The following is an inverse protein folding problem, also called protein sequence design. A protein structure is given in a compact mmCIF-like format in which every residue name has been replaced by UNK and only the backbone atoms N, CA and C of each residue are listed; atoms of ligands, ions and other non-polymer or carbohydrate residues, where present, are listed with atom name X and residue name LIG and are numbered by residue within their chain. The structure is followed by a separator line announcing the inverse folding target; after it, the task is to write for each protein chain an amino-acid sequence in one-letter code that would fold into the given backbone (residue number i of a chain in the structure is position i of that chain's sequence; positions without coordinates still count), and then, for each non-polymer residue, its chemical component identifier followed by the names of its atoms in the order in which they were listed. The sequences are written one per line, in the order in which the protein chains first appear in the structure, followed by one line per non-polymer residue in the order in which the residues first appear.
data_IF_279193777747
#
_entry.id   IF_279193777747
#
_cell.length_a   1.000
_cell.length_b   1.000
_cell.length_c   1.000
_cell.angle_alpha   90.00
_cell.angle_beta   90.00
_cell.angle_gamma   90.00
#
_symmetry.space_group_name_H-M   'P 1'
#
loop_
_entity.id
_entity.type
_entity.pdbx_description
1 polymer ?
#
# COMPACT_ATOMS: atom_id res chain seq x y z
N UNK A 1 2.56 -1.33 -14.77
CA UNK A 1 2.24 -0.27 -13.85
C UNK A 1 1.86 0.62 -14.29
N UNK A 2 1.05 0.95 -13.09
CA UNK A 2 -0.12 1.99 -13.40
C UNK A 2 0.33 3.00 -12.38
N UNK A 3 0.36 4.05 -12.53
CA UNK A 3 0.04 5.23 -11.93
C UNK A 3 -1.18 6.45 -11.98
N UNK A 4 -1.64 6.94 -10.92
CA UNK A 4 -2.31 8.14 -11.06
C UNK A 4 -2.25 9.06 -9.98
N UNK A 5 -1.79 10.40 -10.22
CA UNK A 5 -1.87 11.68 -9.54
C UNK A 5 -2.41 12.31 -9.51
N UNK A 6 -3.39 13.24 -8.48
CA UNK A 6 -4.11 14.22 -8.41
C UNK A 6 -4.40 15.18 -7.41
N UNK A 7 -3.19 16.29 -7.44
CA UNK A 7 -3.31 17.56 -6.44
C UNK A 7 -4.74 18.13 -6.98
N UNK A 8 -5.22 18.77 -6.18
CA UNK A 8 -6.72 20.21 -6.25
C UNK A 8 -6.66 21.13 -4.74
N UNK A 9 -6.77 22.29 -5.20
CA UNK A 9 -6.08 23.40 -4.13
C UNK A 9 -7.71 24.23 -4.64
N UNK A 10 -8.71 23.65 -3.45
CA UNK A 10 -9.97 24.67 -3.89
C UNK A 10 -9.94 26.03 -3.53
N UNK A 11 -8.83 26.03 -2.60
CA UNK A 11 -7.97 27.34 -2.06
C UNK A 11 -6.53 27.66 -1.49
N UNK A 12 -6.51 28.59 -1.88
CA UNK A 12 -4.95 29.30 -1.46
C UNK A 12 -4.80 28.70 -0.19
N UNK A 13 -5.32 28.19 0.78
CA UNK A 13 -5.16 27.93 1.82
C UNK A 13 -5.58 25.89 2.06
N UNK A 14 -5.61 25.60 1.23
CA UNK A 14 -6.13 24.01 1.34
C UNK A 14 -5.70 23.13 0.26
N UNK A 15 -4.81 22.17 0.05
CA UNK A 15 -4.55 21.09 -0.62
C UNK A 15 -5.15 20.10 -0.15
N UNK A 16 -5.85 18.99 -1.49
CA UNK A 16 -6.33 17.59 -1.64
C UNK A 16 -5.51 16.98 -1.96
N UNK A 17 -5.00 15.82 -1.79
CA UNK A 17 -4.39 14.73 -3.33
C UNK A 17 -4.35 13.46 -2.91
N UNK A 18 -4.57 13.09 -4.13
CA UNK A 18 -5.07 11.40 -4.32
C UNK A 18 -3.48 10.40 -5.40
N UNK A 19 -3.05 10.12 -4.85
CA UNK A 19 -2.19 9.14 -5.23
C UNK A 19 -2.91 7.59 -5.22
N UNK A 20 -2.50 7.20 -6.35
CA UNK A 20 -2.84 5.50 -6.46
C UNK A 20 -1.55 4.72 -7.54
N UNK A 21 -1.55 3.84 -7.30
CA UNK A 21 -0.41 3.29 -7.85
C UNK A 21 -1.42 1.12 -7.88
N UNK A 22 -0.88 0.83 -9.22
CA UNK A 22 -1.34 -0.66 -8.85
C UNK A 22 0.01 -1.14 -9.95
N UNK A 23 0.24 -2.29 -9.10
CA UNK A 23 0.89 -3.50 -9.78
C UNK A 23 0.76 -4.63 -10.02
N UNK A 24 0.70 -5.58 -11.28
CA UNK A 24 0.13 -6.79 -11.34
C UNK A 24 1.49 -7.65 -12.14
N UNK A 25 1.30 -8.71 -11.95
CA UNK A 25 2.31 -9.48 -12.50
C UNK A 25 1.61 -11.02 -12.67
N UNK A 26 1.70 -11.58 -13.59
CA UNK A 26 1.06 -12.73 -14.12
C UNK A 26 1.72 -13.97 -14.03
N UNK A 27 1.50 -14.87 -13.85
CA UNK A 27 2.63 -16.36 -13.43
C UNK A 27 3.75 -15.76 -11.97
N UNK A 28 3.10 -15.38 -11.43
CA UNK A 28 4.29 -14.41 -9.74
C UNK A 28 4.61 -16.00 -9.29
N UNK A 29 5.82 -16.89 -9.53
CA UNK A 29 6.28 -17.75 -8.86
C UNK A 29 7.06 -17.40 -7.38
N UNK A 30 6.12 -18.41 -6.57
CA UNK A 30 6.52 -18.32 -5.56
C UNK A 30 6.79 -19.60 -4.37
N UNK A 31 7.58 -20.07 -3.73
CA UNK A 31 8.14 -20.49 -2.97
C UNK A 31 7.08 -20.90 -1.80
N UNK A 32 6.69 -22.09 -2.04
CA UNK A 32 5.48 -22.09 -0.83
C UNK A 32 6.39 -23.44 0.76
N UNK A 33 6.69 -24.28 0.59
CA UNK A 33 7.48 -25.13 1.42
C UNK A 33 8.38 -26.19 0.50
N UNK A 34 8.84 -26.85 1.15
CA UNK A 34 9.77 -27.65 0.66
C UNK A 34 9.98 -27.98 -0.58
N UNK A 35 10.14 -28.68 -1.62
CA UNK A 35 9.94 -28.75 -2.88
C UNK A 35 8.55 -28.22 -3.96
N UNK A 36 7.78 -27.19 -2.65
CA UNK A 36 5.85 -27.27 -3.89
C UNK A 36 6.54 -25.55 -3.89
N UNK A 37 5.60 -25.11 -5.20
CA UNK A 37 6.04 -24.11 -5.56
C UNK A 37 4.71 -24.25 -5.58
N UNK A 38 4.11 -22.35 -6.15
CA UNK A 38 3.21 -21.73 -6.79
C UNK A 38 3.10 -20.84 -7.83
N UNK A 39 2.48 -20.72 -8.54
CA UNK A 39 2.43 -19.31 -9.49
C UNK A 39 1.15 -18.71 -9.19
N UNK A 40 0.80 -17.53 -9.00
CA UNK A 40 -0.04 -16.39 -8.98
C UNK A 40 -0.53 -15.79 -9.60
N UNK A 41 -1.62 -14.87 -9.78
CA UNK A 41 -2.16 -13.93 -10.94
C UNK A 41 -1.95 -12.90 -9.42
N UNK A 42 -0.78 -11.78 -9.83
CA UNK A 42 -0.23 -11.61 -8.25
C UNK A 42 -1.39 -9.88 -8.65
N UNK A 43 -1.32 -9.16 -7.69
CA UNK A 43 -2.05 -7.27 -7.56
C UNK A 43 -1.74 -6.93 -6.32
N UNK A 44 -1.41 -5.67 -6.09
CA UNK A 44 -0.78 -4.94 -5.27
C UNK A 44 -1.60 -3.52 -6.16
N UNK A 45 -2.09 -2.90 -4.94
CA UNK A 45 -2.45 -1.31 -5.19
C UNK A 45 -2.55 -0.85 -3.25
N UNK A 46 -1.54 0.55 -4.15
CA UNK A 46 -1.44 1.96 -3.01
C UNK A 46 -2.09 2.83 -3.29
N UNK A 47 -2.66 3.17 -2.24
CA UNK A 47 -3.93 4.50 -2.26
C UNK A 47 -3.33 5.04 -1.10
N UNK A 48 -3.02 6.49 -1.45
CA UNK A 48 -2.47 7.87 -0.81
C UNK A 48 -3.28 8.76 -0.71
N UNK A 49 -3.87 8.99 0.47
CA UNK A 49 -4.79 10.82 0.15
C UNK A 49 -4.29 11.41 1.40
N UNK A 50 -4.04 12.46 0.83
CA UNK A 50 -3.90 13.91 1.24
C UNK A 50 -4.51 14.82 1.67
N UNK A 51 -4.54 15.49 3.22
CA UNK A 51 -4.86 16.97 3.25
C UNK A 51 -4.02 17.75 3.49
N UNK A 52 -4.03 18.99 2.86
CA UNK A 52 -2.85 20.22 3.65
C UNK A 52 -3.72 21.64 3.75
N UNK A 53 -3.81 21.97 5.10
CA UNK A 53 -4.50 23.23 5.34
C UNK A 53 -3.77 24.12 6.49
N UNK A 54 -3.63 25.84 5.34
CA UNK A 54 -3.08 26.46 6.39
C UNK A 54 -4.15 27.86 6.36
N UNK A 55 -4.06 28.37 7.95
CA UNK A 55 -4.47 29.93 7.93
C UNK A 55 -3.51 30.56 8.51
N UNK A 56 -3.17 31.41 7.48
CA UNK A 56 -2.28 32.25 7.42
C UNK A 56 -0.72 31.35 7.99
N UNK A 57 0.29 32.28 8.85
CA UNK A 57 1.42 31.31 9.19
C UNK A 57 1.12 30.67 10.54
N UNK A 58 -0.13 30.92 11.40
CA UNK A 58 -0.38 30.20 12.60
C UNK A 58 -0.75 28.93 13.17
N UNK A 59 -1.16 28.49 11.30
CA UNK A 59 -2.52 27.02 11.48
C UNK A 59 -2.05 26.40 10.69
N UNK A 60 -1.14 25.03 10.65
CA UNK A 60 -1.11 24.56 9.52
C UNK A 60 -1.54 22.96 9.93
N UNK A 61 -2.24 22.33 9.08
CA UNK A 61 -3.21 20.90 9.67
C UNK A 61 -2.79 20.18 7.81
N UNK A 62 -1.99 18.74 8.69
CA UNK A 62 -1.90 18.07 7.18
C UNK A 62 -2.46 16.67 7.67
N UNK A 63 -3.04 16.25 7.03
CA UNK A 63 -3.50 14.72 7.22
C UNK A 63 -3.19 13.79 5.75
N UNK A 64 -3.07 12.20 6.33
CA UNK A 64 -2.17 11.60 5.47
C UNK A 64 -2.99 10.23 5.60
N UNK A 65 -3.56 9.38 4.70
CA UNK A 65 -4.41 8.40 4.70
C UNK A 65 -3.50 7.14 3.77
N UNK A 66 -2.38 6.33 3.96
CA UNK A 66 -2.39 5.68 3.42
C UNK A 66 -2.97 4.16 3.03
N UNK A 67 -3.14 3.75 2.32
CA UNK A 67 -3.68 1.81 2.05
C UNK A 67 -2.92 0.89 1.38
N UNK A 68 -2.56 -0.33 1.50
CA UNK A 68 -1.90 -0.73 0.67
C UNK A 68 -2.89 -2.27 0.36
N UNK A 69 -2.70 -2.56 -0.78
CA UNK A 69 -4.10 -4.14 -1.02
C UNK A 69 -3.22 -5.17 -1.61
N UNK A 70 -3.04 -6.20 -1.30
CA UNK A 70 -2.13 -6.94 -2.16
C UNK A 70 -3.02 -8.39 -1.86
N UNK A 71 -3.35 -8.77 -3.36
CA UNK A 71 -4.14 -10.09 -3.54
C UNK A 71 -3.08 -11.14 -4.66
N UNK A 72 -2.51 -12.63 -4.33
CA UNK A 72 -2.11 -13.56 -5.07
C UNK A 72 -3.64 -14.36 -5.29
N UNK A 73 -3.81 -14.39 -6.78
CA UNK A 73 -4.85 -14.87 -6.84
C UNK A 73 -5.01 -16.58 -7.76
N UNK A 74 -5.63 -17.26 -8.24
CA UNK A 74 -5.27 -18.67 -9.22
C UNK A 74 -4.07 -19.13 -8.62
N UNK A 75 -4.05 -19.80 -7.91
CA UNK A 75 -2.39 -20.81 -7.19
C UNK A 75 -2.31 -21.89 -8.43
N UNK A 76 -1.62 -22.17 -9.15
CA UNK A 76 -1.15 -22.87 -10.03
C UNK A 76 0.37 -23.85 -9.21
N UNK A 77 -0.03 -24.75 -8.57
CA UNK A 77 0.87 -25.78 -7.63
C UNK A 77 1.97 -26.47 -8.60
N UNK A 78 2.85 -26.28 -8.24
CA UNK A 78 4.36 -27.25 -9.05
C UNK A 78 5.14 -27.84 -8.02
N UNK A 79 5.70 -28.92 -8.42
CA UNK A 79 6.57 -29.64 -7.20
C UNK A 79 7.96 -29.91 -8.14
N UNK A 80 9.36 -29.00 -7.22
CA UNK A 80 10.63 -28.73 -7.98
C UNK A 80 11.01 -30.04 -7.64
N UNK A 81 11.97 -30.31 -8.79
CA UNK A 81 12.66 -32.26 -8.91
C UNK A 81 13.73 -31.42 -8.64
N UNK A 82 14.93 -32.24 -8.09
CA UNK A 82 16.64 -32.39 -8.04
C UNK A 82 17.51 -31.65 -9.10
N UNK A 83 16.80 -31.40 -10.54
CA UNK A 83 17.25 -31.04 -11.71
C UNK A 83 16.52 -29.62 -12.15
N UNK A 84 16.04 -28.61 -11.35
CA UNK A 84 15.39 -27.73 -11.54
C UNK A 84 14.29 -27.54 -12.07
N UNK A 85 13.68 -28.55 -12.60
CA UNK A 85 11.98 -28.29 -13.20
C UNK A 85 11.14 -28.16 -11.98
N UNK A 86 10.06 -27.61 -12.92
CA UNK A 86 8.80 -27.37 -12.05
C UNK A 86 8.19 -28.28 -12.79
N UNK A 87 7.75 -29.69 -11.95
CA UNK A 87 6.61 -30.41 -12.22
C UNK A 87 5.09 -30.02 -12.37
N UNK A 88 4.34 -30.13 -13.11
CA UNK A 88 2.81 -29.68 -12.62
C UNK A 88 2.76 -30.85 -11.58
N UNK A 89 1.82 -30.11 -10.61
CA UNK A 89 1.42 -30.94 -9.00
C UNK A 89 0.25 -31.57 -9.83
N UNK A 90 0.53 -32.92 -9.41
CA UNK A 90 -0.61 -34.35 -9.72
C UNK A 90 -2.11 -33.15 -9.32
N UNK A 91 -3.48 -33.42 -9.75
CA UNK A 91 -4.37 -32.75 -9.12
C UNK A 91 -4.38 -32.86 -7.87
N UNK A 92 -4.41 -32.08 -6.62
CA UNK A 92 -4.70 -32.19 -5.26
C UNK A 92 -4.05 -31.92 -4.01
N UNK A 93 -2.93 -30.96 -4.78
CA UNK A 93 -2.20 -29.99 -3.73
C UNK A 93 -2.89 -28.76 -4.11
N UNK A 94 -3.69 -28.61 -2.63
CA UNK A 94 -4.64 -27.02 -2.58
C UNK A 94 -3.74 -26.31 -2.09
N UNK A 95 -3.02 -25.21 -2.93
CA UNK A 95 -2.13 -23.95 -2.23
C UNK A 95 -3.34 -22.66 -2.23
N UNK A 96 -3.45 -22.03 -0.97
CA UNK A 96 -4.87 -21.05 -0.75
C UNK A 96 -4.10 -19.58 -1.43
N UNK A 97 -5.04 -19.25 -1.73
CA UNK A 97 -4.82 -17.67 -2.25
C UNK A 97 -4.38 -16.81 -1.05
N UNK A 98 -3.48 -15.66 -1.66
CA UNK A 98 -2.80 -14.50 -0.81
C UNK A 98 -3.93 -13.19 -0.58
N UNK A 99 -4.27 -12.92 0.48
CA UNK A 99 -4.99 -11.61 0.57
C UNK A 99 -4.71 -10.77 1.83
N UNK A 100 -3.58 -9.83 1.53
CA UNK A 100 -3.26 -9.14 2.96
C UNK A 100 -3.63 -7.46 2.46
N UNK A 101 -3.81 -6.45 3.77
CA UNK A 101 -4.36 -5.35 3.37
C UNK A 101 -3.63 -4.02 4.65
N UNK A 102 -2.99 -3.52 4.40
CA UNK A 102 -2.84 -2.49 5.18
C UNK A 102 -3.48 -1.14 5.25
N UNK A 103 -4.02 -0.60 6.63
CA UNK A 103 -4.17 1.04 6.41
C UNK A 103 -3.19 1.43 7.64
N UNK A 104 -3.01 3.09 6.94
CA UNK A 104 -2.37 3.71 7.59
C UNK A 104 -2.51 5.43 7.86
N UNK A 105 -2.37 5.93 8.87
CA UNK A 105 -3.21 7.27 8.49
C UNK A 105 -2.27 8.04 9.79
N UNK A 106 -1.98 9.44 9.34
CA UNK A 106 -1.33 10.50 10.42
C UNK A 106 -2.48 11.49 10.40
N UNK A 107 -2.10 12.14 11.61
CA UNK A 107 -2.78 13.79 11.54
C UNK A 107 -1.05 14.48 12.12
N UNK A 108 -1.08 15.42 11.90
CA UNK A 108 0.14 16.81 12.07
C UNK A 108 -1.30 17.68 12.36
N UNK A 109 -0.99 18.86 13.70
CA UNK A 109 -1.28 19.72 13.56
C UNK A 109 -0.16 20.82 14.56
N UNK A 110 0.52 21.83 13.72
CA UNK A 110 0.95 22.97 14.31
C UNK A 110 0.41 24.03 14.38
N UNK A 111 0.60 24.53 15.51
CA UNK A 111 0.09 25.90 15.98
C UNK A 111 1.53 26.74 16.58
N UNK A 112 1.56 28.30 15.73
CA UNK A 112 2.16 29.18 16.36
C UNK A 112 1.77 29.85 16.96
N UNK A 113 2.19 30.28 18.33
CA UNK A 113 1.95 30.80 19.66
C UNK A 113 2.36 32.01 19.33
N UNK A 114 3.93 32.38 19.17
CA UNK A 114 4.27 33.53 19.22
C UNK A 114 5.61 32.99 17.69
N UNK A 115 5.98 34.46 17.62
CA UNK A 115 7.12 34.14 16.67
C UNK A 115 8.34 32.88 16.61
N UNK A 116 8.39 32.12 15.70
CA UNK A 116 9.28 30.78 16.19
C UNK A 116 9.58 30.05 17.63
N UNK A 117 7.69 29.98 17.99
CA UNK A 117 7.64 29.12 19.00
C UNK A 117 6.05 28.40 18.70
N UNK A 118 6.36 27.14 18.54
CA UNK A 118 5.40 26.16 18.21
C UNK A 118 4.80 25.20 18.81
N UNK A 119 3.15 25.09 18.96
CA UNK A 119 2.91 23.70 19.89
C UNK A 119 2.91 22.51 18.46
N UNK A 120 3.01 21.72 18.60
CA UNK A 120 2.95 20.14 17.87
C UNK A 120 1.90 19.48 18.51
N UNK A 121 1.41 19.25 17.73
CA UNK A 121 -0.05 17.51 17.85
C UNK A 121 0.06 16.99 16.66
N UNK A 122 0.65 15.30 16.83
CA UNK A 122 0.68 14.22 16.52
C UNK A 122 0.16 13.15 16.50
N UNK A 123 -0.83 12.86 15.84
CA UNK A 123 -1.36 11.46 16.09
C UNK A 123 -1.28 10.55 14.91
N UNK A 124 -0.90 9.48 14.91
CA UNK A 124 -0.27 7.85 13.69
C UNK A 124 -1.02 6.95 14.40
N UNK A 125 -1.56 5.98 13.40
CA UNK A 125 -1.68 4.93 13.72
C UNK A 125 -1.55 3.99 12.44
N UNK A 126 -0.67 2.85 12.33
CA UNK A 126 -0.90 1.82 11.39
C UNK A 126 -0.85 0.47 11.71
N UNK A 127 -1.33 -0.54 11.15
CA UNK A 127 -1.03 -1.91 11.58
C UNK A 127 0.29 -1.65 10.91
N UNK A 128 0.79 -3.04 11.39
CA UNK A 128 2.10 -3.12 10.86
C UNK A 128 2.42 -5.28 10.98
#
# INVERSE_FOLDING_TARGET
MYDFFLEVSPSESLSLSVFYQEHEEDDWLNWIQENLLATYDMKQRVTVAGLNWFKGEKHELRVKAQMVAFTARNPMPFLADQFGNLNTSPKKIAVPPIKLSDLAFQIRYRYELMPLSYLYVVYTKGEG
#
